data_IF_621757745239
#
_entry.id   IF_621757745239
#
_cell.length_a   1.000
_cell.length_b   1.000
_cell.length_c   1.000
_cell.angle_alpha   90.00
_cell.angle_beta   90.00
_cell.angle_gamma   90.00
#
_symmetry.space_group_name_H-M   'P 1'
#
loop_
_entity.id
_entity.type
_entity.pdbx_description
1 polymer ?
#
# COMPACT_ATOMS: atom_id res chain seq x y z
N UNK A 1 -13.38 14.60 11.27
CA UNK A 1 -12.03 14.57 12.54
C UNK A 1 -11.00 14.93 11.85
N UNK A 2 -10.13 15.90 12.67
CA UNK A 2 -8.26 16.11 12.28
C UNK A 2 -8.18 14.50 12.38
N UNK A 3 -6.60 14.46 11.91
CA UNK A 3 -5.92 13.10 12.05
C UNK A 3 -5.41 12.66 13.62
N UNK A 4 -5.87 11.55 13.86
CA UNK A 4 -5.30 11.28 15.29
C UNK A 4 -3.53 10.61 15.23
N UNK A 5 -3.07 10.60 14.23
CA UNK A 5 -1.41 10.32 14.14
C UNK A 5 -0.78 11.70 14.09
N UNK A 6 -0.89 12.53 13.41
CA UNK A 6 -0.49 13.75 12.70
C UNK A 6 -0.47 14.64 14.26
N UNK A 7 0.41 14.54 14.66
CA UNK A 7 0.85 15.58 15.86
C UNK A 7 0.76 17.55 15.29
N UNK A 8 1.27 17.65 14.35
CA UNK A 8 1.82 19.26 14.33
C UNK A 8 0.88 19.26 12.61
N UNK A 9 0.26 20.49 12.43
CA UNK A 9 0.34 21.21 11.52
C UNK A 9 1.20 21.47 10.52
N UNK A 10 2.03 20.27 9.93
CA UNK A 10 3.15 19.64 9.13
C UNK A 10 3.00 20.45 7.61
N UNK A 11 1.76 21.69 7.81
CA UNK A 11 2.13 22.10 6.23
C UNK A 11 2.88 23.28 6.28
N UNK A 12 4.43 22.84 5.81
CA UNK A 12 5.46 23.74 5.27
C UNK A 12 4.78 23.18 3.89
N UNK A 13 4.00 24.80 3.11
CA UNK A 13 4.03 24.97 2.19
C UNK A 13 5.08 25.73 1.76
N UNK A 14 5.37 24.07 0.59
CA UNK A 14 6.50 24.89 0.02
C UNK A 14 5.63 24.80 -1.57
N UNK A 15 6.56 26.34 -2.20
CA UNK A 15 6.23 26.59 -3.57
C UNK A 15 6.21 25.54 -4.23
N UNK A 16 5.25 24.79 -5.73
CA UNK A 16 4.97 24.19 -6.11
C UNK A 16 4.91 24.86 -7.47
N UNK A 17 4.71 24.18 -8.88
CA UNK A 17 5.12 24.70 -10.38
C UNK A 17 3.55 23.73 -10.39
N UNK A 18 2.86 24.56 -10.82
CA UNK A 18 1.25 23.50 -11.43
C UNK A 18 1.32 24.10 -13.38
N UNK A 19 1.81 22.93 -14.20
CA UNK A 19 1.33 23.05 -15.37
C UNK A 19 0.83 22.19 -15.94
N UNK A 20 -0.25 22.35 -17.34
CA UNK A 20 -1.05 21.53 -18.00
C UNK A 20 -0.56 21.56 -19.01
N UNK A 21 -0.49 20.05 -19.63
CA UNK A 21 -0.27 20.01 -21.09
C UNK A 21 -0.46 18.79 -21.34
N UNK A 22 -0.82 18.39 -23.37
CA UNK A 22 -1.25 16.93 -23.44
C UNK A 22 -2.39 16.44 -22.46
N UNK A 23 -3.20 16.83 -21.80
CA UNK A 23 -3.93 16.24 -21.10
C UNK A 23 -3.69 15.76 -19.86
N UNK A 24 -2.95 16.49 -19.36
CA UNK A 24 -2.12 15.89 -17.40
C UNK A 24 -1.93 16.86 -16.92
N UNK A 25 -1.81 17.59 -15.72
CA UNK A 25 -1.57 18.10 -14.78
C UNK A 25 -0.58 18.04 -14.02
N UNK A 26 0.52 18.66 -14.27
CA UNK A 26 2.24 18.03 -13.75
C UNK A 26 1.96 19.41 -12.63
N UNK A 27 2.40 18.85 -11.25
CA UNK A 27 2.87 19.26 -10.09
C UNK A 27 4.06 19.42 -9.86
N UNK A 28 4.86 20.13 -9.50
CA UNK A 28 6.26 19.79 -9.45
C UNK A 28 7.11 20.40 -8.35
N UNK A 29 7.81 20.38 -7.68
CA UNK A 29 8.91 20.59 -6.47
C UNK A 29 10.37 20.77 -7.13
N UNK A 30 11.16 20.66 -6.20
CA UNK A 30 12.70 20.59 -6.39
C UNK A 30 12.93 19.33 -6.80
N UNK A 31 12.37 18.48 -5.92
CA UNK A 31 12.47 16.74 -5.99
C UNK A 31 11.68 16.43 -6.05
N UNK A 32 10.36 16.49 -6.45
CA UNK A 32 9.35 15.60 -7.17
C UNK A 32 8.55 15.91 -8.07
N UNK A 33 8.02 15.17 -8.94
CA UNK A 33 6.92 15.38 -9.72
C UNK A 33 5.60 14.88 -9.98
N UNK A 34 4.48 15.20 -9.42
CA UNK A 34 2.90 14.78 -9.90
C UNK A 34 2.73 14.33 -11.25
N UNK A 35 2.31 13.74 -11.93
CA UNK A 35 1.92 14.03 -13.31
C UNK A 35 0.23 12.99 -13.37
N UNK A 36 -0.75 13.58 -13.23
CA UNK A 36 -2.12 13.64 -13.27
C UNK A 36 -3.24 13.55 -14.17
N UNK A 37 -3.63 12.63 -14.47
CA UNK A 37 -4.17 12.00 -15.71
C UNK A 37 -5.62 12.68 -15.42
N UNK A 38 -7.05 12.39 -16.94
CA UNK A 38 -8.05 12.64 -16.63
C UNK A 38 -8.99 11.78 -15.79
N UNK A 39 -8.59 10.83 -15.38
CA UNK A 39 -8.98 9.99 -14.53
C UNK A 39 -8.63 10.03 -12.83
N UNK A 40 -7.89 11.01 -12.90
CA UNK A 40 -7.32 11.34 -11.51
C UNK A 40 -5.89 10.53 -10.81
N UNK A 41 -5.13 9.64 -12.08
CA UNK A 41 -4.49 8.84 -11.60
C UNK A 41 -3.27 9.44 -11.78
N UNK A 42 -2.43 8.81 -10.69
CA UNK A 42 -1.10 9.86 -10.30
C UNK A 42 -0.04 9.03 -10.63
N UNK A 43 0.82 9.48 -11.44
CA UNK A 43 1.90 8.86 -10.95
C UNK A 43 3.30 9.64 -10.75
N UNK A 44 3.84 9.06 -9.94
CA UNK A 44 5.03 10.44 -9.05
C UNK A 44 6.68 10.11 -9.45
N UNK A 45 7.18 11.15 -9.86
CA UNK A 45 8.83 11.05 -10.24
C UNK A 45 9.88 11.50 -9.68
N UNK A 46 10.83 11.22 -9.37
CA UNK A 46 11.26 12.16 -9.12
C UNK A 46 12.30 13.01 -9.69
N UNK A 47 13.17 13.97 -9.33
CA UNK A 47 13.64 14.99 -9.99
C UNK A 47 14.57 14.62 -11.27
N UNK A 48 14.52 13.44 -11.52
CA UNK A 48 15.68 13.02 -12.10
C UNK A 48 14.71 12.55 -13.62
N UNK A 49 13.49 12.22 -12.82
CA UNK A 49 12.65 11.74 -13.78
C UNK A 49 12.63 10.29 -14.20
N UNK A 50 12.50 9.70 -13.07
CA UNK A 50 12.57 8.24 -12.56
C UNK A 50 11.13 7.98 -11.81
N UNK A 51 10.53 6.95 -12.44
CA UNK A 51 9.12 6.51 -11.77
C UNK A 51 9.17 5.90 -10.53
N UNK A 52 8.87 6.60 -9.60
CA UNK A 52 8.82 5.87 -8.35
C UNK A 52 7.39 5.46 -7.61
N UNK A 53 6.35 5.86 -8.24
CA UNK A 53 4.90 4.82 -7.64
C UNK A 53 3.93 5.43 -8.98
N UNK A 54 3.38 4.97 -9.08
CA UNK A 54 1.72 5.54 -9.93
C UNK A 54 0.52 4.41 -9.47
N UNK A 55 -0.50 4.81 -10.14
CA UNK A 55 -1.45 4.40 -9.75
C UNK A 55 -1.51 2.81 -10.66
N UNK A 56 -2.13 2.03 -10.02
CA UNK A 56 -2.53 0.90 -10.84
C UNK A 56 -3.75 1.09 -12.28
N UNK A 57 -3.41 1.08 -13.32
CA UNK A 57 -4.28 1.36 -14.15
C UNK A 57 -5.47 0.02 -15.25
N UNK A 58 -4.95 -1.10 -14.25
CA UNK A 58 -5.82 -2.72 -14.62
C UNK A 58 -6.61 -3.08 -13.38
N UNK A 59 -7.25 -4.25 -13.48
CA UNK A 59 -8.01 -4.47 -12.83
C UNK A 59 -7.80 -5.59 -11.98
N UNK A 60 -8.07 -4.92 -10.64
CA UNK A 60 -7.54 -5.97 -9.40
C UNK A 60 -8.09 -7.45 -9.32
N UNK A 61 -7.03 -8.26 -9.00
CA UNK A 61 -7.04 -9.58 -8.94
C UNK A 61 -6.95 -9.44 -7.87
N UNK A 62 -8.03 -11.03 -7.67
CA UNK A 62 -7.68 -11.66 -5.85
C UNK A 62 -6.48 -12.17 -5.67
N UNK A 63 -6.18 -11.20 -4.29
CA UNK A 63 -5.15 -11.73 -3.52
C UNK A 63 -4.64 -13.34 -3.50
N UNK A 64 -3.74 -13.43 -3.54
CA UNK A 64 -2.86 -15.01 -3.51
C UNK A 64 -1.60 -14.72 -2.93
N UNK A 65 -1.83 -15.44 -1.53
CA UNK A 65 -1.03 -15.54 -0.44
C UNK A 65 0.29 -16.48 -1.33
N UNK A 66 1.81 -16.34 -1.05
CA UNK A 66 2.82 -16.59 -1.33
C UNK A 66 3.38 -17.44 0.02
N UNK A 67 3.33 -18.62 -0.17
CA UNK A 67 3.28 -19.70 1.50
C UNK A 67 1.93 -20.36 1.56
N UNK A 68 2.29 -21.67 1.26
CA UNK A 68 1.78 -22.58 2.05
C UNK A 68 0.00 -23.06 1.20
N UNK A 69 0.01 -22.76 -0.40
CA UNK A 69 -1.12 -22.43 -0.52
C UNK A 69 -1.44 -24.30 -1.26
N UNK A 70 -0.24 -24.80 -1.74
CA UNK A 70 -0.35 -26.16 -1.88
C UNK A 70 0.05 -26.91 -0.84
N UNK A 71 0.12 -26.63 0.59
CA UNK A 71 0.82 -27.66 1.63
C UNK A 71 -0.26 -27.79 2.44
N UNK A 72 -1.01 -26.81 2.51
CA UNK A 72 -2.60 -26.69 3.57
C UNK A 72 -3.12 -26.89 3.08
N UNK A 73 -3.57 -27.20 2.15
CA UNK A 73 -5.05 -27.87 1.25
C UNK A 73 -5.04 -29.92 2.10
N UNK A 74 -3.99 -29.84 1.76
CA UNK A 74 -3.73 -31.23 2.85
C UNK A 74 -4.16 -31.50 4.24
N UNK A 75 -4.19 -30.28 4.97
CA UNK A 75 -4.81 -30.18 6.70
C UNK A 75 -5.72 -29.38 6.52
N UNK A 76 -6.72 -29.29 4.98
CA UNK A 76 -7.74 -28.15 5.61
C UNK A 76 -8.04 -26.91 6.47
N UNK A 77 -7.22 -26.30 5.75
CA UNK A 77 -7.03 -25.04 5.97
C UNK A 77 -7.83 -24.02 4.66
N UNK A 78 -8.73 -23.38 5.00
CA UNK A 78 -9.44 -22.91 3.61
C UNK A 78 -8.36 -21.63 3.39
N UNK A 79 -8.69 -21.48 1.95
CA UNK A 79 -7.64 -20.40 1.15
C UNK A 79 -8.88 -19.32 1.56
N UNK A 80 -8.62 -18.33 2.15
CA UNK A 80 -9.03 -16.98 2.39
C UNK A 80 -8.77 -16.35 1.31
N UNK A 81 -9.73 -16.72 0.18
CA UNK A 81 -9.76 -15.60 -1.10
C UNK A 81 -10.45 -14.38 -0.75
N UNK A 82 -10.06 -13.29 -0.12
CA UNK A 82 -10.29 -11.84 -0.42
C UNK A 82 -11.25 -11.04 -1.98
N UNK A 83 -11.97 -11.28 -1.97
CA UNK A 83 -12.86 -11.26 -3.56
C UNK A 83 -13.48 -10.01 -3.40
N UNK A 84 -13.55 -9.31 -2.37
CA UNK A 84 -15.00 -8.54 -1.85
C UNK A 84 -13.74 -7.00 -1.86
N UNK A 85 -14.85 -6.12 -2.92
CA UNK A 85 -13.92 -4.44 -3.32
C UNK A 85 -14.32 -3.62 -1.74
N UNK A 86 -13.41 -3.09 -1.48
CA UNK A 86 -13.56 -2.53 -0.48
C UNK A 86 -14.30 -1.20 -0.89
N UNK A 87 -14.89 0.04 0.24
CA UNK A 87 -15.68 1.59 -0.08
C UNK A 87 -14.62 2.04 -0.59
N UNK A 88 -13.47 2.05 -0.10
CA UNK A 88 -12.26 3.08 -0.22
C UNK A 88 -11.02 1.81 -0.88
N UNK A 89 -10.28 2.00 -2.18
CA UNK A 89 -9.09 0.60 -2.59
C UNK A 89 -8.59 1.88 -3.21
N UNK A 90 -7.21 1.89 -2.57
CA UNK A 90 -5.77 2.15 -3.57
C UNK A 90 -5.03 1.72 -4.19
N UNK A 91 -4.90 1.25 -4.95
CA UNK A 91 -4.17 0.14 -6.00
C UNK A 91 -2.77 1.31 -6.52
N UNK A 92 -1.35 0.46 -6.04
CA UNK A 92 -0.42 0.80 -6.81
C UNK A 92 0.23 -0.49 -7.98
N UNK A 93 0.74 0.39 -8.55
CA UNK A 93 1.36 -0.80 -9.82
C UNK A 93 2.64 -1.43 -8.86
N UNK A 94 2.95 -2.29 -9.31
CA UNK A 94 4.42 -2.68 -8.77
C UNK A 94 5.13 -3.46 -10.35
N UNK A 95 6.40 -3.10 -10.12
CA UNK A 95 7.52 -3.26 -10.91
C UNK A 95 7.99 -4.37 -10.73
N UNK A 96 7.82 -5.30 -9.80
CA UNK A 96 8.77 -6.61 -9.47
C UNK A 96 9.73 -6.78 -8.67
N UNK A 97 10.73 -5.72 -8.42
CA UNK A 97 12.01 -5.98 -7.29
C UNK A 97 11.94 -5.19 -6.21
N UNK A 98 11.20 -4.76 -6.06
CA UNK A 98 10.48 -3.78 -4.86
C UNK A 98 10.45 -4.76 -3.91
N UNK A 99 10.78 -4.09 -2.28
CA UNK A 99 10.53 -5.00 -0.87
C UNK A 99 9.75 -3.75 -0.24
N UNK A 100 9.08 -4.46 0.84
CA UNK A 100 7.88 -3.71 1.39
C UNK A 100 8.17 -4.39 3.15
N UNK A 101 8.17 -2.91 3.83
CA UNK A 101 8.36 -2.72 5.03
C UNK A 101 7.56 -1.66 5.64
N UNK A 102 7.96 -2.09 7.46
CA UNK A 102 6.85 -1.35 7.86
C UNK A 102 5.26 -2.15 8.44
N UNK A 103 4.31 -1.17 8.29
CA UNK A 103 3.00 -1.91 9.29
C UNK A 103 3.09 -2.26 10.53
N UNK A 104 4.04 -1.65 11.48
CA UNK A 104 4.25 -1.87 13.11
C UNK A 104 4.58 -2.98 13.31
N UNK A 105 3.76 -3.12 14.17
CA UNK A 105 3.60 -5.15 14.37
C UNK A 105 3.17 -5.96 13.76
N UNK A 106 3.55 -7.00 13.17
CA UNK A 106 3.34 -7.80 12.31
C UNK A 106 3.85 -9.42 12.39
N UNK A 107 3.35 -10.03 12.21
CA UNK A 107 4.34 -11.70 12.16
C UNK A 107 5.09 -11.83 10.65
N UNK A 108 5.72 -12.74 10.33
CA UNK A 108 5.89 -12.92 9.07
C UNK A 108 7.26 -12.60 9.17
N UNK A 109 8.03 -12.75 7.92
CA UNK A 109 8.83 -12.14 7.28
C UNK A 109 9.28 -10.43 7.28
N UNK A 110 10.33 -10.26 7.18
CA UNK A 110 10.30 -8.40 7.03
C UNK A 110 10.16 -8.14 5.94
N UNK A 111 10.09 -8.73 5.01
CA UNK A 111 9.31 -8.12 3.06
C UNK A 111 8.11 -8.70 3.20
N UNK A 112 7.33 -8.05 3.55
CA UNK A 112 5.90 -7.41 3.36
C UNK A 112 5.58 -8.23 2.27
N UNK A 113 5.97 -7.92 0.83
CA UNK A 113 6.10 -8.58 -0.23
C UNK A 113 5.40 -10.04 -0.41
N UNK A 114 3.67 -9.83 -0.99
CA UNK A 114 3.33 -11.45 -1.30
C UNK A 114 2.16 -11.92 -0.52
N UNK A 115 1.93 -10.90 1.26
CA UNK A 115 1.54 -11.00 2.19
C UNK A 115 0.74 -10.00 2.14
N UNK A 116 -0.68 -10.01 2.92
CA UNK A 116 -1.98 -9.71 3.21
C UNK A 116 -2.14 -9.44 5.05
N UNK A 117 -2.17 -7.85 5.70
CA UNK A 117 -2.39 -7.89 6.77
C UNK A 117 -3.49 -7.03 6.88
N UNK A 118 -4.52 -6.78 8.15
CA UNK A 118 -5.68 -5.90 8.45
C UNK A 118 -5.20 -5.38 9.89
N UNK A 119 -5.28 -4.18 9.43
CA UNK A 119 -5.20 -2.67 10.36
C UNK A 119 -5.92 -3.09 11.51
N UNK A 120 -6.09 -4.25 12.42
CA UNK A 120 -7.36 -4.42 13.35
C UNK A 120 -6.46 -4.63 14.77
N UNK A 121 -6.05 -3.24 15.97
CA UNK A 121 -5.70 -4.24 17.10
C UNK A 121 -6.56 -5.13 18.14
N UNK A 122 -6.01 -5.90 17.67
CA UNK A 122 -6.57 -7.32 18.53
C UNK A 122 -5.96 -8.24 19.47
N UNK A 123 -6.02 -8.33 20.42
CA UNK A 123 -6.08 -9.21 21.62
C UNK A 123 -6.32 -10.63 21.75
N UNK A 124 -5.24 -11.13 20.89
CA UNK A 124 -5.62 -12.55 20.96
C UNK A 124 -4.37 -13.51 21.62
N UNK A 125 -4.99 -14.08 22.19
CA UNK A 125 -3.89 -14.71 23.48
C UNK A 125 -3.26 -16.13 23.09
N UNK A 126 -3.82 -16.46 21.61
CA UNK A 126 -3.15 -17.64 21.15
C UNK A 126 -1.65 -16.92 20.28
N UNK A 127 -0.80 -18.49 20.16
CA UNK A 127 0.16 -18.17 19.75
C UNK A 127 0.63 -17.79 18.53
N UNK A 128 1.13 -16.19 18.38
CA UNK A 128 1.69 -15.44 17.45
C UNK A 128 2.54 -15.96 16.03
N UNK A 129 1.51 -17.19 15.33
CA UNK A 129 2.20 -17.73 14.60
C UNK A 129 2.38 -16.67 12.86
N UNK A 130 3.28 -17.28 11.72
CA UNK A 130 3.16 -16.02 10.85
C UNK A 130 1.76 -16.13 9.75
N UNK A 131 0.42 -16.91 10.60
CA UNK A 131 -0.29 -16.76 9.94
C UNK A 131 -1.51 -15.60 10.21
N UNK A 132 -1.16 -15.18 11.48
CA UNK A 132 -1.38 -13.56 12.20
C UNK A 132 -1.35 -12.70 11.09
N UNK A 133 -2.73 -11.94 10.93
CA UNK A 133 -3.06 -10.89 9.82
C UNK A 133 -2.91 -9.53 10.88
N UNK A 134 -3.22 -9.45 11.94
CA UNK A 134 -3.22 -8.65 13.01
C UNK A 134 -2.79 -8.48 14.35
N UNK A 135 -2.30 -7.88 14.93
CA UNK A 135 -1.74 -8.27 16.56
C UNK A 135 -2.13 -6.62 17.27
N UNK A 136 -1.52 -7.04 18.42
CA UNK A 136 -2.23 -5.27 19.38
C UNK A 136 -1.85 -4.10 18.59
N UNK A 137 -0.85 -3.97 17.92
CA UNK A 137 -0.97 -2.33 17.17
C UNK A 137 -0.64 -2.50 15.73
N UNK A 138 -1.89 -1.75 14.98
CA UNK A 138 -1.40 -1.36 14.01
C UNK A 138 -0.68 0.25 13.73
N UNK A 139 0.11 -0.11 12.55
CA UNK A 139 0.88 1.48 12.43
C UNK A 139 1.04 1.68 10.66
N UNK A 140 -0.14 1.83 10.24
CA UNK A 140 -0.47 2.11 8.50
C UNK A 140 0.74 2.88 8.38
N UNK A 141 1.92 2.80 8.00
CA UNK A 141 3.49 3.52 7.42
C UNK A 141 3.92 2.80 6.14
#
# INVERSE_FOLDING_TARGET
>A
EPSYAVSENLHVFNDFEAKFDNNFLFLSTDKLTLKIDEDLKISLYDKDGFLLCEDYDGERKPFIRRGDGDFNSGEGHKLEKDQEKHKVEVLKRMFGNEYFYGLGETTGHINKKGYSYIGWNSDNPSPHTENFKSLYKDIPF
#
